data_IF_318536864611
#
_entry.id   IF_318536864611
#
_cell.length_a   1.000
_cell.length_b   1.000
_cell.length_c   1.000
_cell.angle_alpha   90.00
_cell.angle_beta   90.00
_cell.angle_gamma   90.00
#
_symmetry.space_group_name_H-M   'P 1'
#
loop_
_entity.id
_entity.type
_entity.pdbx_description
1 polymer ?
#
# COMPACT_ATOMS: atom_id res chain seq x y z
N UNK A 1 -7.32 -16.11 -22.74
CA UNK A 1 -6.44 -16.38 -21.41
C UNK A 1 -5.59 -15.32 -21.35
N UNK A 2 -5.62 -14.43 -20.26
CA UNK A 2 -4.43 -13.86 -19.77
C UNK A 2 -3.21 -14.68 -18.47
N UNK A 3 -1.97 -14.80 -18.92
CA UNK A 3 -1.80 -15.72 -18.05
C UNK A 3 -1.15 -14.78 -17.13
N UNK A 4 -1.68 -15.03 -15.55
CA UNK A 4 -1.27 -14.31 -14.23
C UNK A 4 0.07 -13.59 -14.07
N UNK A 5 0.19 -12.54 -14.29
CA UNK A 5 1.62 -11.52 -13.88
C UNK A 5 2.07 -12.20 -12.91
N UNK A 6 3.38 -12.52 -12.89
CA UNK A 6 4.27 -12.50 -11.43
C UNK A 6 4.15 -11.29 -10.59
N UNK A 7 4.08 -11.09 -9.04
CA UNK A 7 3.98 -10.20 -8.50
C UNK A 7 5.54 -9.04 -8.84
N UNK A 8 5.26 -7.98 -8.77
CA UNK A 8 6.59 -7.19 -9.45
C UNK A 8 7.68 -7.52 -8.18
N UNK A 9 8.78 -7.52 -8.49
CA UNK A 9 9.58 -7.22 -7.60
C UNK A 9 9.82 -6.26 -6.40
N UNK A 10 9.63 -6.02 -5.28
CA UNK A 10 10.02 -4.62 -4.80
C UNK A 10 11.13 -3.30 -5.05
N UNK A 11 12.03 -3.98 -6.26
CA UNK A 11 13.11 -3.03 -6.57
C UNK A 11 12.40 -2.99 -8.10
N UNK A 12 11.17 -3.49 -8.64
CA UNK A 12 10.90 -3.06 -9.95
C UNK A 12 10.19 -1.91 -9.60
N UNK A 13 9.99 -1.08 -11.53
CA UNK A 13 9.37 0.52 -12.13
C UNK A 13 8.00 0.35 -11.31
N UNK A 14 7.61 -0.82 -11.33
CA UNK A 14 6.27 -1.02 -11.49
C UNK A 14 5.48 -1.52 -9.91
N UNK A 15 6.40 -1.54 -9.09
CA UNK A 15 5.76 -2.28 -7.95
C UNK A 15 5.77 -0.77 -6.91
N UNK A 16 4.37 -0.84 -6.33
CA UNK A 16 4.15 0.20 -5.38
C UNK A 16 4.86 0.65 -4.53
N UNK A 17 5.00 1.78 -4.05
CA UNK A 17 6.29 2.24 -3.33
C UNK A 17 5.72 3.05 -2.38
N UNK A 18 5.67 2.80 -0.96
CA UNK A 18 5.13 3.77 0.41
C UNK A 18 6.15 4.35 0.98
N UNK A 19 6.36 5.39 1.13
CA UNK A 19 7.11 6.69 1.69
C UNK A 19 6.36 6.73 3.03
N UNK A 20 6.68 6.86 4.14
CA UNK A 20 6.20 7.16 5.20
C UNK A 20 6.01 8.84 5.01
N UNK A 21 7.01 9.29 4.72
CA UNK A 21 6.72 10.54 4.62
C UNK A 21 5.94 11.54 3.69
N UNK A 22 5.13 10.68 3.00
CA UNK A 22 4.35 11.08 2.06
C UNK A 22 2.95 10.64 2.12
N UNK A 23 2.40 10.72 3.28
CA UNK A 23 0.98 10.10 3.94
C UNK A 23 -0.38 10.50 3.07
N UNK A 24 -0.11 11.67 2.18
CA UNK A 24 -0.97 11.98 1.23
C UNK A 24 -0.86 11.09 -0.32
N UNK A 25 0.22 10.20 -0.38
CA UNK A 25 -0.16 8.81 -1.10
C UNK A 25 -0.51 7.89 -1.25
N UNK A 26 -1.00 7.82 0.23
CA UNK A 26 -1.93 6.60 1.16
C UNK A 26 -2.72 5.78 0.51
N UNK A 27 -3.56 6.48 -0.22
CA UNK A 27 -4.47 6.43 -0.99
C UNK A 27 -4.34 5.84 -2.25
N UNK A 28 -3.50 6.84 -2.39
CA UNK A 28 -2.69 5.94 -4.33
C UNK A 28 -1.94 4.81 -4.23
N UNK A 29 -1.16 4.44 -3.11
CA UNK A 29 -0.06 3.30 -2.76
C UNK A 29 -1.14 2.22 -2.70
N UNK A 30 -2.54 2.47 -1.77
CA UNK A 30 -3.90 1.19 -1.81
C UNK A 30 -3.91 0.79 -3.59
N UNK A 31 -4.36 2.10 -4.62
CA UNK A 31 -4.82 1.59 -5.50
C UNK A 31 -4.11 0.83 -6.61
N UNK A 32 -3.06 1.52 -6.16
CA UNK A 32 -1.97 0.85 -7.00
C UNK A 32 -1.71 -1.32 -6.64
N UNK A 33 -1.68 -1.37 -5.13
CA UNK A 33 -1.54 -2.61 -4.45
C UNK A 33 -2.90 -3.37 -4.62
N UNK A 34 -4.11 -3.06 -5.05
CA UNK A 34 -5.28 -4.05 -5.65
C UNK A 34 -4.95 -3.85 -6.98
N UNK A 35 -4.39 -2.85 -8.27
CA UNK A 35 -4.31 -3.00 -9.06
C UNK A 35 -3.40 -4.36 -9.57
N UNK A 36 -1.75 -4.54 -9.06
CA UNK A 36 -1.06 -5.70 -9.06
C UNK A 36 -1.49 -6.55 -8.31
N UNK A 37 -2.29 -6.60 -7.05
CA UNK A 37 -3.45 -7.79 -6.97
C UNK A 37 -4.00 -8.97 -7.84
N UNK A 38 -4.94 -7.88 -8.67
CA UNK A 38 -5.78 -8.19 -10.07
C UNK A 38 -4.74 -8.71 -10.83
N UNK A 39 -3.76 -8.03 -11.12
CA UNK A 39 -3.06 -8.19 -12.71
C UNK A 39 -2.01 -9.74 -11.85
N UNK A 40 -2.14 -10.08 -10.52
CA UNK A 40 -1.44 -11.39 -9.86
C UNK A 40 -2.71 -12.35 -9.89
N UNK A 41 -3.69 -12.00 -10.05
CA UNK A 41 -5.65 -12.97 -9.47
C UNK A 41 -5.12 -13.34 -8.06
N UNK A 42 -4.86 -12.35 -6.92
CA UNK A 42 -4.74 -12.52 -5.62
C UNK A 42 -5.81 -11.59 -4.93
N UNK A 43 -6.73 -11.00 -6.03
CA UNK A 43 -7.55 -9.53 -5.15
C UNK A 43 -8.94 -10.37 -4.98
N UNK A 44 -8.99 -12.01 -4.66
CA UNK A 44 -9.86 -12.62 -3.79
C UNK A 44 -9.34 -13.03 -2.31
N UNK A 45 -8.25 -12.67 -2.05
CA UNK A 45 -7.92 -13.44 -0.80
C UNK A 45 -7.28 -12.19 0.14
N UNK A 46 -7.95 -11.77 0.96
CA UNK A 46 -7.83 -10.70 1.56
C UNK A 46 -6.34 -11.02 2.49
N UNK A 47 -6.36 -12.07 2.82
CA UNK A 47 -5.19 -12.27 3.67
C UNK A 47 -3.81 -12.10 2.80
N UNK A 48 -3.46 -12.43 1.31
CA UNK A 48 -2.53 -12.43 0.14
C UNK A 48 -2.46 -10.73 0.23
N UNK A 49 -3.41 -9.91 0.01
CA UNK A 49 -3.91 -8.35 -0.70
C UNK A 49 -2.71 -8.02 0.65
N UNK A 50 -3.47 -8.24 2.13
CA UNK A 50 -2.42 -7.61 3.44
C UNK A 50 -1.34 -8.07 2.92
N UNK A 51 -0.80 -9.17 3.09
CA UNK A 51 0.78 -9.63 3.18
C UNK A 51 1.71 -8.97 1.90
N UNK A 52 0.86 -8.93 0.46
CA UNK A 52 1.62 -8.08 -0.16
C UNK A 52 1.86 -6.82 -0.05
N UNK A 53 1.11 -5.81 0.33
CA UNK A 53 1.07 -4.38 0.66
C UNK A 53 2.19 -4.33 1.76
N UNK A 54 2.31 -5.16 2.62
CA UNK A 54 3.66 -4.89 3.22
C UNK A 54 5.08 -5.21 2.69
N UNK A 55 4.71 -6.03 1.65
CA UNK A 55 6.22 -5.94 0.70
C UNK A 55 6.96 -4.59 0.41
N UNK A 56 5.79 -4.15 0.26
CA UNK A 56 5.87 -2.44 -0.67
C UNK A 56 6.01 -1.56 0.46
N UNK A 57 5.98 -1.66 1.45
CA UNK A 57 6.41 -0.69 2.77
C UNK A 57 7.62 -0.63 3.41
N UNK A 58 7.90 0.35 3.83
CA UNK A 58 9.66 0.80 4.48
C UNK A 58 9.22 -0.48 6.10
N UNK A 59 10.03 -1.08 6.29
CA UNK A 59 10.27 -2.10 7.61
C UNK A 59 9.52 -1.59 8.44
N UNK A 60 9.48 0.10 8.84
CA UNK A 60 9.20 0.86 9.72
C UNK A 60 7.39 0.77 9.95
N UNK A 61 7.21 1.17 9.11
CA UNK A 61 6.00 0.88 8.37
C UNK A 61 4.95 -0.65 8.29
N UNK A 62 6.09 -1.68 8.12
CA UNK A 62 6.19 -2.99 8.14
C UNK A 62 5.33 -3.47 9.37
N UNK A 63 6.13 -3.34 10.34
CA UNK A 63 6.39 -3.15 11.91
C UNK A 63 4.53 -2.66 12.37
N UNK A 64 4.54 -1.64 12.33
CA UNK A 64 3.57 -0.85 12.38
C UNK A 64 1.81 -1.87 11.96
N UNK A 65 2.22 -1.97 10.60
CA UNK A 65 0.66 -2.45 9.96
C UNK A 65 0.37 -4.06 10.41
N UNK A 66 1.50 -4.36 10.96
CA UNK A 66 1.77 -6.01 11.51
C UNK A 66 1.24 -6.07 12.76
N UNK A 67 0.93 -4.72 13.22
CA UNK A 67 0.56 -4.46 15.20
C UNK A 67 -0.65 -4.30 15.08
N UNK A 68 -1.17 -4.10 13.78
CA UNK A 68 -2.97 -3.48 13.81
C UNK A 68 -3.80 -5.55 14.16
N UNK A 69 -4.64 -4.97 14.49
CA UNK A 69 -5.65 -6.12 14.67
C UNK A 69 -6.05 -6.33 13.74
N UNK A 70 -6.72 -5.65 12.51
CA UNK A 70 -7.58 -5.71 11.18
C UNK A 70 -6.41 -6.57 10.59
N UNK A 71 -5.12 -6.63 10.75
CA UNK A 71 -3.70 -7.37 10.05
C UNK A 71 -3.84 -8.60 10.77
N UNK A 72 -3.70 -8.62 11.82
CA UNK A 72 -3.33 -10.16 12.92
C UNK A 72 -5.11 -10.62 12.62
N UNK A 73 -5.89 -10.31 12.46
CA UNK A 73 -7.74 -10.96 12.42
C UNK A 73 -8.18 -11.37 11.10
N UNK A 74 -8.01 -12.61 10.68
CA UNK A 74 -8.52 -13.34 9.46
C UNK A 74 -9.78 -13.41 8.83
N UNK A 75 -10.65 -12.66 9.83
CA UNK A 75 -11.88 -12.15 9.72
C UNK A 75 -12.19 -11.02 9.18
N UNK A 76 -10.83 -9.84 9.52
CA UNK A 76 -10.99 -8.36 8.62
C UNK A 76 -10.88 -8.51 7.43
N UNK A 77 -11.26 -8.28 6.59
CA UNK A 77 -10.90 -7.61 4.77
C UNK A 77 -10.25 -7.14 5.08
N UNK A 78 -9.76 -7.22 3.79
CA UNK A 78 -8.53 -5.72 3.52
C UNK A 78 -9.09 -4.20 3.29
N UNK A 79 -10.89 -4.17 3.00
CA UNK A 79 -11.47 -2.91 3.70
C UNK A 79 -11.03 -2.72 5.10
N UNK A 80 -11.26 -3.46 6.03
CA UNK A 80 -11.33 -3.16 7.23
C UNK A 80 -9.49 -2.61 7.69
N UNK A 81 -8.59 -3.62 7.20
CA UNK A 81 -7.67 -3.30 6.98
C UNK A 81 -7.13 -1.52 6.64
N UNK A 82 -7.18 -1.55 5.23
CA UNK A 82 -7.51 -0.37 4.91
C UNK A 82 -8.00 0.79 5.52
N UNK A 83 -8.90 1.09 6.23
CA UNK A 83 -9.83 1.73 6.75
C UNK A 83 -8.82 2.36 8.66
N UNK A 84 -8.47 1.14 9.19
CA UNK A 84 -7.87 1.50 10.05
C UNK A 84 -6.54 1.87 10.33
N UNK A 85 -6.07 1.29 8.99
CA UNK A 85 -4.65 2.33 8.37
C UNK A 85 -4.95 3.57 8.23
N UNK A 86 -5.44 3.85 7.22
CA UNK A 86 -6.05 5.58 7.04
C UNK A 86 -6.25 6.47 8.61
N UNK A 87 -7.09 6.14 9.22
CA UNK A 87 -7.26 6.13 10.97
C UNK A 87 -6.34 6.60 11.46
N UNK A 88 -5.56 5.62 11.23
CA UNK A 88 -3.55 5.77 11.80
C UNK A 88 -2.90 6.91 10.87
N UNK A 89 -2.94 7.30 9.90
CA UNK A 89 -2.60 8.79 9.42
C UNK A 89 -3.33 9.88 9.25
N UNK A 90 -4.03 10.70 10.22
CA UNK A 90 -4.59 11.92 9.89
C UNK A 90 -3.30 12.81 9.31
N UNK A 91 -4.48 13.65 7.59
CA UNK A 91 -3.00 13.61 6.84
C UNK A 91 -3.05 13.09 5.01
N UNK A 92 -3.41 11.74 5.79
CA UNK A 92 -3.62 11.07 4.13
C UNK A 92 -4.69 11.40 3.43
N UNK A 93 -5.80 12.14 4.05
CA UNK A 93 -7.42 12.29 3.44
C UNK A 93 -7.22 14.10 2.78
N UNK A 94 -6.74 14.90 2.78
CA UNK A 94 -6.20 15.82 1.78
C UNK A 94 -5.00 16.53 1.80
N UNK A 95 -4.49 16.83 1.07
CA UNK A 95 -2.74 18.16 0.59
C UNK A 95 -3.67 18.65 -0.91
N UNK A 96 -4.51 19.61 -0.97
CA UNK A 96 -4.47 19.99 -2.43
C UNK A 96 -3.25 20.84 -2.78
N UNK A 97 -2.89 20.37 -4.21
CA UNK A 97 -1.92 21.17 -5.21
C UNK A 97 -0.92 22.00 -4.36
N UNK A 98 0.42 21.20 -4.37
CA UNK A 98 1.62 22.03 -4.47
C UNK A 98 2.67 21.58 -3.05
N UNK A 99 3.71 20.91 -4.21
CA UNK A 99 5.16 20.81 -3.90
C UNK A 99 5.81 19.88 -4.71
N UNK A 100 6.05 20.02 -5.75
CA UNK A 100 7.34 19.53 -6.66
C UNK A 100 8.22 20.56 -6.64
N UNK A 101 8.38 21.33 -5.60
CA UNK A 101 9.41 22.57 -5.88
C UNK A 101 10.25 22.07 -4.63
N UNK A 102 10.36 20.95 -5.05
CA UNK A 102 12.24 21.06 -4.13
C UNK A 102 13.05 19.64 -5.15
N UNK A 103 13.07 19.22 -6.50
CA UNK A 103 14.37 19.54 -6.87
C UNK A 103 15.44 20.47 -6.94
N UNK A 104 15.87 20.59 -6.09
CA UNK A 104 17.12 21.43 -5.84
C UNK A 104 18.13 21.18 -6.94
N UNK A 105 18.64 21.92 -7.44
CA UNK A 105 19.97 23.14 -8.02
C UNK A 105 20.94 22.28 -7.52
N UNK A 106 21.78 21.25 -8.29
CA UNK A 106 23.10 21.92 -8.74
C UNK A 106 24.00 21.33 -10.17
#
# INVERSE_FOLDING_TARGET
MATPTPLPSCNERKAPKWDSQYKEQLPTFFDESETVAREAAIDSDDEKMKKEALRYVDAKTMCFWRSLDTFEDDMKTWKDFKKEVLSNYPGAEQLPETTTDTLKKV
#
